data_IF_989339078339
#
_entry.id   IF_989339078339
#
_cell.length_a   1.000
_cell.length_b   1.000
_cell.length_c   1.000
_cell.angle_alpha   90.00
_cell.angle_beta   90.00
_cell.angle_gamma   90.00
#
_symmetry.space_group_name_H-M   'P 1'
#
loop_
_entity.id
_entity.type
_entity.pdbx_description
1 polymer ?
#
# COMPACT_ATOMS: atom_id res chain seq x y z
N UNK A 1 2.22 -17.67 4.16
CA UNK A 1 0.70 -17.18 2.91
C UNK A 1 1.32 -16.53 2.03
N UNK A 2 0.77 -17.46 0.93
CA UNK A 2 1.43 -17.09 -0.64
C UNK A 2 0.07 -17.32 -1.79
N UNK A 3 -0.23 -16.63 -2.63
CA UNK A 3 -1.26 -16.32 -3.76
C UNK A 3 -0.87 -15.63 -4.55
N UNK A 4 -1.42 -16.18 -6.26
CA UNK A 4 -1.10 -15.97 -7.22
C UNK A 4 -2.13 -15.10 -8.26
N UNK A 5 -3.27 -15.56 -7.54
CA UNK A 5 -4.74 -14.82 -8.14
C UNK A 5 -4.73 -15.25 -9.55
N UNK A 6 -4.35 -16.84 -10.17
CA UNK A 6 -4.43 -17.43 -10.96
C UNK A 6 -6.40 -17.95 -11.03
N UNK A 7 -7.15 -17.77 -10.95
CA UNK A 7 -8.86 -17.61 -11.16
C UNK A 7 -9.04 -16.27 -11.07
N UNK A 8 -9.91 -16.12 -12.34
CA UNK A 8 -10.86 -14.76 -12.51
C UNK A 8 -12.04 -15.06 -11.49
N UNK A 9 -12.38 -13.36 -11.24
CA UNK A 9 -13.88 -13.30 -11.05
C UNK A 9 -13.72 -13.91 -9.22
N UNK A 10 -12.62 -13.95 -8.13
CA UNK A 10 -12.87 -14.61 -7.17
C UNK A 10 -13.34 -12.92 -6.25
N UNK A 11 -14.58 -13.59 -5.84
CA UNK A 11 -14.59 -13.00 -4.79
C UNK A 11 -13.84 -12.58 -3.08
N UNK A 12 -14.05 -11.60 -2.67
CA UNK A 12 -13.22 -11.42 -1.70
C UNK A 12 -14.31 -11.25 -0.21
N UNK A 13 -15.49 -11.15 -0.08
CA UNK A 13 -16.77 -11.59 0.69
C UNK A 13 -16.31 -12.69 1.98
N UNK A 14 -16.88 -12.31 2.72
CA UNK A 14 -16.52 -13.06 4.20
C UNK A 14 -16.97 -14.37 4.36
N UNK A 15 -16.54 -14.96 3.92
CA UNK A 15 -16.26 -17.02 4.02
C UNK A 15 -16.39 -17.24 2.21
N UNK A 16 -16.34 -16.65 0.98
CA UNK A 16 -15.83 -17.10 -0.21
C UNK A 16 -14.46 -17.45 -0.20
N UNK A 17 -13.26 -16.75 0.15
CA UNK A 17 -11.91 -17.50 0.30
C UNK A 17 -11.27 -17.16 1.24
N UNK A 18 -10.38 -18.35 1.23
CA UNK A 18 -10.09 -19.00 2.18
C UNK A 18 -8.21 -18.09 2.87
N UNK A 19 -7.67 -17.49 2.41
CA UNK A 19 -6.61 -16.70 2.31
C UNK A 19 -7.14 -15.17 2.28
N UNK A 20 -8.18 -14.38 2.28
CA UNK A 20 -8.03 -13.15 2.12
C UNK A 20 -9.57 -12.94 2.67
N UNK A 21 -10.17 -11.83 2.56
CA UNK A 21 -11.24 -10.91 2.91
C UNK A 21 -11.26 -9.51 2.96
N UNK A 22 -11.98 -8.68 2.01
CA UNK A 22 -12.49 -7.33 1.95
C UNK A 22 -13.35 -6.96 2.91
N UNK A 23 -13.23 -5.68 3.19
CA UNK A 23 -13.27 -4.87 4.28
C UNK A 23 -14.90 -3.93 4.16
N UNK A 24 -15.78 -4.00 4.28
CA UNK A 24 -16.85 -3.80 3.98
C UNK A 24 -16.73 -2.19 5.27
N UNK A 25 -16.55 -0.88 5.03
CA UNK A 25 -16.37 -0.23 6.11
C UNK A 25 -15.70 1.21 5.98
N UNK A 26 -16.25 2.21 7.06
CA UNK A 26 -15.76 3.57 6.70
C UNK A 26 -14.74 3.99 7.34
N UNK A 27 -13.60 4.14 6.66
CA UNK A 27 -12.34 4.61 7.05
C UNK A 27 -12.74 5.77 8.34
N UNK A 28 -12.49 5.75 9.47
CA UNK A 28 -12.29 6.87 10.52
C UNK A 28 -10.94 7.65 11.05
N UNK A 29 -10.19 6.90 10.49
CA UNK A 29 -8.75 7.56 10.56
C UNK A 29 -8.17 9.00 9.60
N UNK A 30 -7.13 9.88 10.02
CA UNK A 30 -6.17 10.28 9.28
C UNK A 30 -6.79 11.24 7.81
N UNK A 31 -8.31 12.11 8.43
CA UNK A 31 -8.66 12.75 7.44
C UNK A 31 -9.46 11.79 6.31
N UNK A 32 -9.39 10.97 6.18
CA UNK A 32 -10.01 9.80 5.48
C UNK A 32 -11.27 10.45 4.63
N UNK A 33 -11.13 10.05 2.78
CA UNK A 33 -12.19 10.49 2.01
C UNK A 33 -12.74 9.55 1.13
N UNK A 34 -12.57 8.11 1.73
CA UNK A 34 -13.29 6.64 1.46
C UNK A 34 -14.07 6.03 2.09
N UNK A 35 -14.70 4.85 1.88
CA UNK A 35 -15.36 3.96 2.17
C UNK A 35 -14.48 2.86 1.91
N UNK A 36 -14.16 1.69 2.22
CA UNK A 36 -13.59 0.76 1.65
C UNK A 36 -14.95 -0.30 1.74
N UNK A 37 -14.65 -1.21 0.96
CA UNK A 37 -15.81 -2.30 0.27
C UNK A 37 -15.59 -3.51 -0.22
N UNK A 38 -16.43 -4.47 -0.10
CA UNK A 38 -15.80 -5.83 -0.79
C UNK A 38 -16.11 -5.75 -2.20
N UNK A 39 -16.90 -5.19 -2.81
CA UNK A 39 -17.28 -5.01 -4.43
C UNK A 39 -15.90 -3.95 -4.84
N UNK A 40 -15.37 -3.38 -4.24
CA UNK A 40 -13.91 -2.88 -4.98
C UNK A 40 -12.85 -3.33 -5.25
N UNK A 41 -13.10 -5.09 -5.47
CA UNK A 41 -11.58 -5.78 -5.28
C UNK A 41 -12.44 -7.31 -5.75
N UNK A 42 -11.66 -7.67 -6.93
CA UNK A 42 -11.60 -8.94 -7.26
C UNK A 42 -10.34 -9.32 -8.15
N UNK A 43 -10.51 -10.52 -9.13
CA UNK A 43 -8.85 -11.29 -9.62
C UNK A 43 -9.79 -10.76 -11.38
N UNK A 44 -9.14 -10.28 -12.14
CA UNK A 44 -9.32 -10.17 -13.42
C UNK A 44 -8.39 -10.91 -14.19
N UNK A 45 -8.42 -11.29 -15.35
CA UNK A 45 -6.85 -12.04 -16.50
C UNK A 45 -6.76 -11.45 -17.75
N UNK A 46 -5.67 -10.91 -17.90
CA UNK A 46 -5.38 -10.65 -19.73
C UNK A 46 -5.52 -11.24 -21.21
N UNK A 47 -5.60 -12.69 -21.02
CA UNK A 47 -5.48 -13.96 -21.23
C UNK A 47 -5.46 -15.28 -20.14
N UNK A 48 -5.35 -16.43 -21.25
CA UNK A 48 -5.30 -17.25 -19.83
C UNK A 48 -4.20 -17.94 -19.10
N UNK A 49 -2.91 -17.21 -19.09
CA UNK A 49 -2.04 -17.91 -18.08
C UNK A 49 -1.10 -16.12 -17.35
N UNK A 50 -2.30 -14.65 -17.91
CA UNK A 50 -1.82 -13.68 -16.69
C UNK A 50 -2.91 -13.51 -16.13
N UNK A 51 -3.48 -13.60 -14.62
CA UNK A 51 -4.43 -13.39 -13.88
C UNK A 51 -3.41 -11.98 -12.58
N UNK A 52 -4.50 -11.43 -12.24
CA UNK A 52 -4.32 -10.46 -11.04
C UNK A 52 -4.88 -10.17 -10.48
N UNK A 53 -5.20 -10.23 -8.97
CA UNK A 53 -5.81 -9.03 -8.08
C UNK A 53 -6.06 -7.37 -8.19
N UNK A 54 -6.86 -7.18 -8.24
CA UNK A 54 -6.81 -5.32 -8.49
C UNK A 54 -7.83 -5.36 -6.61
N UNK A 55 -7.12 -3.56 -6.37
CA UNK A 55 -8.30 -2.71 -5.51
C UNK A 55 -8.49 -1.76 -6.37
N UNK A 56 -9.78 -1.82 -7.13
CA UNK A 56 -10.64 -0.60 -7.35
C UNK A 56 -10.65 0.68 -6.99
N UNK A 57 -10.23 2.21 -6.97
CA UNK A 57 -10.92 2.67 -6.68
C UNK A 57 -11.48 4.16 -7.58
N UNK A 58 -12.94 4.52 -7.09
CA UNK A 58 -13.88 5.47 -8.18
C UNK A 58 -14.10 6.14 -6.99
N UNK A 59 -15.32 7.26 -7.62
CA UNK A 59 -15.64 8.42 -7.27
C UNK A 59 -17.22 8.16 -6.64
N UNK A 60 -17.45 8.80 -5.63
CA UNK A 60 -18.92 7.72 -5.13
C UNK A 60 -19.02 8.31 -3.38
N UNK A 61 -19.88 9.65 -4.11
CA UNK A 61 -20.27 10.58 -2.90
C UNK A 61 -21.24 9.49 -2.43
N UNK A 62 -20.99 9.22 -0.65
CA UNK A 62 -21.65 8.74 0.51
C UNK A 62 -22.26 9.57 1.64
N UNK A 63 -23.40 9.81 1.98
CA UNK A 63 -23.35 10.84 3.48
C UNK A 63 -23.61 9.44 4.19
N UNK A 64 -23.17 9.66 5.32
CA UNK A 64 -23.07 8.57 6.34
C UNK A 64 -22.98 8.91 8.01
N UNK A 65 -24.23 8.90 8.43
CA UNK A 65 -24.44 9.41 10.04
C UNK A 65 -23.12 8.63 10.80
N UNK A 66 -22.56 8.69 11.22
CA UNK A 66 -21.10 8.26 12.45
C UNK A 66 -21.38 8.70 13.60
N UNK A 67 -21.09 7.69 14.43
CA UNK A 67 -20.64 8.54 15.80
C UNK A 67 -19.31 8.79 16.31
N UNK A 68 -19.40 10.26 16.96
CA UNK A 68 -17.75 10.82 16.98
C UNK A 68 -17.90 10.98 18.83
N UNK A 69 -16.53 10.57 19.31
CA UNK A 69 -16.15 10.36 20.48
C UNK A 69 -15.31 11.90 20.60
N UNK A 70 -15.20 12.57 19.54
CA UNK A 70 -14.17 13.59 19.69
C UNK A 70 -14.70 15.41 19.97
N UNK A 71 -16.15 15.13 19.35
CA UNK A 71 -17.14 16.40 19.53
C UNK A 71 -17.32 16.66 20.72
N UNK A 72 -17.47 18.45 21.28
CA UNK A 72 -17.86 18.79 23.04
C UNK A 72 -19.22 18.35 22.80
N UNK A 73 -19.73 17.19 23.99
CA UNK A 73 -20.36 16.39 23.97
C UNK A 73 -20.56 15.26 22.91
N UNK A 74 -20.49 14.02 23.13
CA UNK A 74 -20.33 12.99 21.78
C UNK A 74 -21.40 12.82 21.65
N UNK A 75 -22.01 12.15 19.52
CA UNK A 75 -22.97 12.11 19.13
C UNK A 75 -22.71 11.69 17.78
N UNK A 76 -24.07 11.90 16.96
CA UNK A 76 -23.98 11.38 15.90
C UNK A 76 -23.99 12.32 14.59
N UNK A 77 -22.72 12.41 13.95
CA UNK A 77 -22.73 13.57 12.85
C UNK A 77 -23.07 12.74 11.43
N UNK A 78 -23.26 13.97 10.77
CA UNK A 78 -23.36 13.12 9.37
C UNK A 78 -21.95 13.51 8.84
N UNK A 79 -21.56 12.88 7.49
CA UNK A 79 -20.00 12.84 7.18
C UNK A 79 -19.88 12.23 5.80
N UNK A 80 -19.51 12.62 5.07
CA UNK A 80 -19.33 12.98 3.15
C UNK A 80 -18.47 12.14 3.27
N UNK A 81 -18.33 11.13 2.61
CA UNK A 81 -17.12 9.95 1.90
C UNK A 81 -17.86 10.63 0.33
N UNK A 82 -16.32 10.70 -0.66
CA UNK A 82 -16.44 10.86 -1.65
C UNK A 82 -16.06 9.76 -2.74
N UNK A 83 -15.33 8.57 -2.10
CA UNK A 83 -14.44 7.91 -2.80
C UNK A 83 -14.92 6.81 -2.17
N UNK A 84 -14.78 5.27 -3.24
CA UNK A 84 -15.00 3.99 -2.76
C UNK A 84 -13.77 2.96 -3.08
N UNK A 85 -13.49 2.22 -2.11
CA UNK A 85 -11.76 1.51 -2.66
C UNK A 85 -12.23 0.30 -1.88
N UNK A 86 -11.12 -0.47 -1.67
CA UNK A 86 -11.00 -1.86 -0.99
C UNK A 86 -9.58 -1.57 0.26
N UNK A 87 -10.10 -2.60 1.42
CA UNK A 87 -8.97 -3.24 2.15
C UNK A 87 -9.68 -4.88 2.31
N UNK A 88 -8.22 -5.60 1.45
CA UNK A 88 -8.27 -6.81 1.83
C UNK A 88 -7.57 -7.20 3.10
N UNK A 89 -7.50 -8.10 3.83
CA UNK A 89 -7.07 -8.66 4.90
C UNK A 89 -6.83 -10.01 5.11
N UNK A 90 -5.04 -10.68 5.00
CA UNK A 90 -5.24 -12.08 4.93
C UNK A 90 -5.97 -12.51 6.55
N UNK A 91 -6.02 -13.68 6.41
CA UNK A 91 -6.77 -14.71 7.47
C UNK A 91 -5.53 -14.93 8.41
N UNK A 92 -4.41 -16.35 7.30
CA UNK A 92 -3.82 -16.75 7.81
C UNK A 92 -2.77 -16.11 8.92
N UNK A 93 -2.48 -15.78 10.46
CA UNK A 93 -1.66 -14.95 10.99
C UNK A 93 -0.57 -16.09 10.83
N UNK A 94 1.02 -14.98 11.05
CA UNK A 94 2.14 -15.96 10.76
C UNK A 94 3.26 -15.25 11.36
N UNK A 95 4.43 -15.63 12.17
CA UNK A 95 5.14 -14.60 12.67
C UNK A 95 6.66 -14.86 11.58
N UNK A 96 7.15 -13.87 11.11
CA UNK A 96 7.68 -13.48 10.13
C UNK A 96 9.12 -13.33 11.33
N UNK A 97 10.03 -14.55 10.76
CA UNK A 97 11.29 -14.94 11.76
C UNK A 97 12.30 -15.32 10.55
N UNK A 98 12.82 -14.21 9.85
CA UNK A 98 13.90 -14.60 9.30
C UNK A 98 13.09 -14.64 7.59
N UNK A 99 12.27 -14.26 7.60
CA UNK A 99 11.38 -14.87 6.39
C UNK A 99 10.92 -13.51 5.75
N UNK A 100 11.05 -14.26 3.96
CA UNK A 100 11.14 -12.96 3.02
C UNK A 100 10.03 -13.10 2.14
N UNK A 101 9.05 -12.01 2.19
CA UNK A 101 8.20 -11.34 1.74
C UNK A 101 8.25 -10.87 0.42
N UNK A 102 7.65 -10.85 -1.08
CA UNK A 102 7.74 -10.25 -2.32
C UNK A 102 6.29 -10.04 -2.94
N UNK A 103 5.95 -8.83 -3.02
CA UNK A 103 5.14 -8.64 -3.69
C UNK A 103 5.12 -8.03 -4.96
N UNK A 104 4.62 -8.87 -6.41
CA UNK A 104 4.76 -7.77 -7.41
C UNK A 104 3.15 -7.28 -7.86
N UNK A 105 3.72 -5.84 -7.91
CA UNK A 105 2.14 -4.66 -8.18
C UNK A 105 2.64 -3.86 -8.56
N UNK A 106 1.27 -3.04 -9.43
CA UNK A 106 1.23 -1.87 -9.84
C UNK A 106 0.44 -0.78 -9.08
N UNK A 107 0.87 0.23 -8.70
CA UNK A 107 0.67 0.81 -7.89
C UNK A 107 -0.51 2.09 -8.74
N UNK A 108 -1.85 2.73 -8.40
CA UNK A 108 -3.25 3.32 -9.00
C UNK A 108 -2.27 4.89 -9.37
N UNK A 109 -2.48 5.33 -10.46
CA UNK A 109 -2.44 6.44 -10.67
C UNK A 109 -2.75 7.10 -11.91
N UNK A 110 -2.81 8.53 -12.33
CA UNK A 110 -3.21 9.15 -13.17
C UNK A 110 -2.67 8.90 -14.66
N UNK A 111 -2.18 8.15 -15.00
CA UNK A 111 -0.75 7.27 -15.91
C UNK A 111 -1.44 7.46 -17.27
N UNK A 112 -2.33 7.81 -17.80
CA UNK A 112 -2.94 7.62 -19.08
C UNK A 112 -2.52 9.04 -19.93
N UNK A 113 -2.26 8.95 -21.60
CA UNK A 113 -1.76 10.08 -21.67
C UNK A 113 -3.32 11.08 -22.52
N UNK A 114 -4.10 10.59 -21.63
CA UNK A 114 -5.78 11.50 -21.89
C UNK A 114 -5.62 11.97 -19.89
N UNK A 115 -4.85 11.57 -19.57
CA UNK A 115 -4.80 12.36 -17.77
C UNK A 115 -4.13 13.97 -17.62
N UNK A 116 -3.29 14.30 -18.86
CA UNK A 116 -2.57 15.09 -18.70
C UNK A 116 -1.46 15.46 -17.74
N UNK A 117 -1.05 13.92 -17.65
CA UNK A 117 0.37 13.73 -16.17
C UNK A 117 1.19 13.93 -17.13
N UNK A 118 2.33 15.33 -16.38
CA UNK A 118 3.69 15.63 -17.35
C UNK A 118 5.06 14.19 -17.18
N UNK A 119 4.41 13.22 -15.98
CA UNK A 119 5.26 12.36 -16.26
C UNK A 119 4.83 11.11 -17.24
N UNK A 120 4.15 11.24 -17.70
CA UNK A 120 3.68 10.28 -19.22
C UNK A 120 3.89 11.16 -20.25
N UNK A 121 3.91 12.57 -20.26
CA UNK A 121 4.47 13.00 -21.44
C UNK A 121 5.88 13.33 -21.95
N UNK A 122 6.92 12.62 -20.51
CA UNK A 122 8.83 12.46 -20.76
C UNK A 122 8.64 11.02 -19.96
N UNK A 123 8.06 10.35 -20.48
CA UNK A 123 8.43 8.85 -19.88
C UNK A 123 9.82 8.29 -19.76
N UNK A 124 9.90 8.23 -18.41
CA UNK A 124 11.17 7.99 -17.99
C UNK A 124 10.86 6.89 -16.92
N UNK A 125 11.17 5.59 -16.61
CA UNK A 125 10.70 4.58 -15.58
C UNK A 125 11.69 4.88 -14.06
N UNK A 126 13.32 5.38 -14.22
CA UNK A 126 13.76 5.71 -13.59
C UNK A 126 14.00 7.90 -13.14
N UNK A 127 12.51 7.86 -13.71
CA UNK A 127 12.20 9.30 -13.56
C UNK A 127 11.15 9.01 -11.94
N UNK A 128 11.25 9.99 -10.66
CA UNK A 128 9.98 10.16 -9.74
C UNK A 128 8.92 11.15 -10.18
N UNK A 129 7.90 10.92 -10.07
CA UNK A 129 6.63 10.69 -10.18
C UNK A 129 6.74 12.48 -9.42
N UNK A 130 6.66 13.40 -10.42
CA UNK A 130 6.94 15.14 -10.16
C UNK A 130 5.91 15.72 -9.13
N UNK A 131 4.77 15.16 -9.38
CA UNK A 131 3.57 16.42 -8.85
C UNK A 131 2.77 15.22 -7.73
N UNK A 132 2.18 15.49 -6.64
CA UNK A 132 1.53 14.43 -6.12
C UNK A 132 -0.13 14.68 -6.28
N UNK A 133 -0.07 15.75 -7.61
CA UNK A 133 -1.55 15.87 -7.95
C UNK A 133 -1.93 14.70 -8.58
N UNK A 134 -1.04 14.20 -9.60
CA UNK A 134 -1.65 12.56 -10.52
C UNK A 134 -1.86 11.49 -9.56
N UNK A 135 -1.24 11.73 -8.45
CA UNK A 135 -1.48 10.13 -7.62
C UNK A 135 -1.53 10.39 -6.44
N UNK A 136 -3.32 10.64 -6.08
CA UNK A 136 -4.00 11.59 -5.07
C UNK A 136 -4.30 10.43 -3.88
N UNK A 137 -3.79 8.97 -4.27
CA UNK A 137 -4.23 7.56 -3.42
C UNK A 137 -2.87 7.31 -3.01
N UNK A 138 -3.65 6.59 -1.57
CA UNK A 138 -2.04 6.06 -0.66
C UNK A 138 -2.21 4.31 -1.07
N UNK A 139 -1.66 3.92 -2.07
CA UNK A 139 -2.13 2.58 -1.98
C UNK A 139 -0.92 2.04 -0.96
N UNK A 140 -1.20 0.59 -0.44
CA UNK A 140 -0.47 0.02 1.17
C UNK A 140 -0.45 -1.42 0.39
N UNK A 141 0.66 -2.00 0.94
CA UNK A 141 1.11 -3.09 1.30
C UNK A 141 1.72 -3.18 2.37
N UNK A 142 1.29 -3.83 2.98
CA UNK A 142 1.58 -3.84 4.62
C UNK A 142 1.29 -4.73 5.39
N UNK A 143 1.67 -4.79 6.85
CA UNK A 143 1.21 -5.97 7.43
C UNK A 143 1.07 -5.36 9.18
N UNK A 144 0.23 -6.18 9.77
CA UNK A 144 -0.88 -5.93 11.36
C UNK A 144 -0.37 -6.55 12.47
N UNK A 145 -0.07 -6.34 13.61
CA UNK A 145 0.20 -7.79 14.71
C UNK A 145 -1.50 -7.82 14.87
N UNK A 146 -1.56 -9.20 15.21
CA UNK A 146 -3.07 -9.66 15.79
C UNK A 146 -3.60 -9.37 16.93
N UNK A 147 -3.27 -8.66 17.75
CA UNK A 147 -3.80 -7.41 18.72
C UNK A 147 -4.20 -6.67 18.38
N UNK A 148 -4.39 -5.81 16.76
CA UNK A 148 -5.09 -4.64 16.43
C UNK A 148 -6.09 -5.31 15.06
N UNK A 149 -7.00 -4.66 15.08
CA UNK A 149 -7.55 -4.74 13.79
C UNK A 149 -7.51 -3.19 13.07
N UNK A 150 -6.98 -3.61 11.51
CA UNK A 150 -6.69 -1.82 10.88
C UNK A 150 -8.32 -1.14 11.05
N UNK A 151 -8.22 0.01 10.48
CA UNK A 151 -9.35 1.08 10.83
C UNK A 151 -10.43 1.07 11.98
N UNK A 152 -9.87 -0.43 12.81
CA UNK A 152 -10.93 -0.30 14.25
C UNK A 152 -9.71 0.60 15.36
N UNK A 153 -10.28 1.98 15.43
CA UNK A 153 -9.36 3.07 16.05
C UNK A 153 -9.76 2.27 17.92
N UNK A 154 -10.15 1.88 17.90
CA UNK A 154 -9.92 1.17 19.60
C UNK A 154 -9.30 0.19 19.79
N UNK A 155 -9.55 -0.86 18.82
CA UNK A 155 -8.36 -1.81 18.90
C UNK A 155 -6.89 -1.99 18.55
N UNK A 156 -6.69 -0.75 17.91
CA UNK A 156 -5.00 -0.49 17.74
C UNK A 156 -4.43 0.34 19.03
N UNK A 157 -4.95 1.45 19.48
CA UNK A 157 -4.77 1.84 20.91
C UNK A 157 -3.78 3.46 20.18
N UNK A 158 -4.55 3.52 18.75
CA UNK A 158 -3.72 4.41 17.93
C UNK A 158 -1.99 4.06 17.87
N UNK A 159 -1.81 2.70 17.79
CA UNK A 159 -0.20 2.36 17.31
C UNK A 159 -0.77 2.27 15.82
N UNK A 160 0.33 3.07 14.93
CA UNK A 160 0.51 2.57 13.56
C UNK A 160 1.29 0.80 13.67
N UNK A 161 1.56 0.09 12.48
CA UNK A 161 2.24 -1.05 12.92
C UNK A 161 3.83 -1.56 12.86
N UNK A 162 4.70 -0.05 13.24
CA UNK A 162 5.54 -0.02 13.75
C UNK A 162 5.72 0.25 15.33
N UNK A 163 6.09 -0.19 15.98
CA UNK A 163 6.93 -0.34 17.36
C UNK A 163 8.42 -0.33 17.11
N UNK A 164 8.93 1.06 18.15
CA UNK A 164 10.50 1.02 17.73
C UNK A 164 11.40 0.86 18.66
N UNK A 165 12.26 0.29 19.23
CA UNK A 165 13.35 -0.38 20.43
C UNK A 165 13.35 0.95 21.42
N UNK A 166 13.04 2.24 20.72
CA UNK A 166 13.51 3.58 21.51
C UNK A 166 12.00 4.27 21.68
N UNK A 167 12.67 5.30 22.38
CA UNK A 167 11.36 6.36 22.55
C UNK A 167 12.23 7.59 22.49
N UNK A 168 12.24 8.13 21.72
CA UNK A 168 13.04 9.42 21.16
C UNK A 168 12.04 10.67 20.39
N UNK A 169 12.20 11.88 20.56
CA UNK A 169 11.60 12.87 19.53
C UNK A 169 12.12 12.49 18.16
N UNK A 170 13.07 11.98 17.67
CA UNK A 170 13.88 11.91 16.81
C UNK A 170 12.89 11.13 15.58
N UNK A 171 12.50 9.67 16.29
CA UNK A 171 11.59 9.03 15.95
C UNK A 171 10.60 9.55 15.46
N UNK A 172 10.19 10.13 15.64
CA UNK A 172 8.64 11.25 14.97
C UNK A 172 9.28 12.27 13.76
N UNK A 173 10.35 12.22 13.79
CA UNK A 173 10.77 12.56 12.37
C UNK A 173 10.02 12.13 11.07
N UNK A 174 9.59 12.65 9.92
CA UNK A 174 9.15 11.53 9.33
C UNK A 174 10.37 11.65 7.80
N UNK A 175 11.29 12.08 7.74
CA UNK A 175 12.35 11.68 7.16
C UNK A 175 12.97 10.60 7.52
N UNK A 176 12.80 9.92 8.75
CA UNK A 176 13.06 8.72 9.00
C UNK A 176 12.12 7.46 9.12
N UNK A 177 11.20 7.63 8.57
CA UNK A 177 9.70 6.97 7.56
C UNK A 177 10.22 6.75 6.31
N UNK A 178 11.15 6.24 5.55
CA UNK A 178 11.77 5.91 4.07
C UNK A 178 10.63 5.01 3.07
N UNK A 179 10.37 5.42 2.31
CA UNK A 179 9.11 4.43 1.50
C UNK A 179 10.41 3.30 0.88
N UNK A 180 10.38 2.36 1.22
CA UNK A 180 10.98 1.37 0.69
C UNK A 180 10.38 1.05 -0.84
N UNK A 181 10.84 1.65 -1.63
CA UNK A 181 10.42 1.86 -3.39
C UNK A 181 11.40 1.02 -4.03
N UNK A 182 11.45 -0.79 -4.55
CA UNK A 182 12.56 -1.64 -4.76
C UNK A 182 12.96 -0.70 -6.11
N UNK A 183 14.22 -0.77 -6.11
CA UNK A 183 15.04 -0.10 -6.62
C UNK A 183 15.72 -0.86 -8.06
N UNK A 184 15.33 -1.65 -7.86
CA UNK A 184 15.83 -2.74 -8.96
C UNK A 184 17.54 -3.22 -8.75
N UNK A 185 18.32 -2.61 -8.36
CA UNK A 185 19.33 -2.88 -7.70
C UNK A 185 19.55 -4.95 -7.49
N UNK A 186 20.74 -5.25 -7.81
CA UNK A 186 20.90 -6.50 -7.09
C UNK A 186 21.51 -6.03 -5.77
N UNK A 187 20.91 -7.21 -4.72
CA UNK A 187 21.39 -7.38 -3.85
C UNK A 187 23.04 -8.31 -2.80
N UNK A 188 23.50 -6.75 -2.12
CA UNK A 188 25.14 -7.20 -1.89
C UNK A 188 24.65 -7.96 -0.49
N UNK A 189 24.81 -9.09 -0.90
CA UNK A 189 24.97 -9.90 -0.08
C UNK A 189 26.38 -10.08 0.29
N UNK A 190 26.46 -11.16 1.41
CA UNK A 190 28.06 -11.00 2.02
C UNK A 190 28.72 -12.02 1.04
N UNK A 191 28.49 -12.94 -0.37
CA UNK A 191 29.00 -14.05 -1.04
C UNK A 191 29.18 -12.71 -2.33
N UNK A 192 28.25 -11.74 -2.55
CA UNK A 192 28.39 -11.15 -3.90
C UNK A 192 30.04 -10.60 -4.24
N UNK A 193 30.81 -10.93 -5.18
CA UNK A 193 31.67 -10.52 -5.86
C UNK A 193 31.91 -9.54 -6.47
N UNK A 194 31.23 -8.88 -6.74
CA UNK A 194 31.05 -7.53 -7.75
C UNK A 194 30.92 -6.87 -6.50
N UNK A 195 32.00 -5.90 -6.58
CA UNK A 195 32.05 -4.58 -6.05
C UNK A 195 30.93 -3.00 -5.81
N UNK A 196 30.79 -3.15 -7.28
CA UNK A 196 29.54 -2.55 -7.67
C UNK A 196 27.94 -2.74 -7.48
N UNK A 197 27.90 -4.85 -6.96
CA UNK A 197 26.99 -5.22 -7.02
C UNK A 197 25.97 -5.24 -8.18
N UNK A 198 26.33 -4.89 -9.42
CA UNK A 198 25.60 -5.25 -10.78
C UNK A 198 24.78 -6.31 -11.53
N UNK A 199 25.82 -7.73 -11.16
CA UNK A 199 25.40 -9.28 -11.13
C UNK A 199 25.30 -9.85 -10.35
N UNK A 200 24.74 -11.10 -10.68
CA UNK A 200 24.39 -12.39 -9.69
C UNK A 200 25.27 -13.33 -9.24
N UNK A 201 26.36 -13.14 -8.38
CA UNK A 201 27.09 -14.15 -8.25
C UNK A 201 26.42 -15.65 -7.27
N UNK A 202 27.00 -16.69 -7.85
CA UNK A 202 26.41 -17.70 -7.25
C UNK A 202 26.90 -18.20 -6.67
N UNK A 203 26.29 -18.52 -5.16
CA UNK A 203 26.34 -18.87 -3.90
C UNK A 203 26.77 -20.47 -3.22
N UNK A 204 27.44 -20.69 -2.34
CA UNK A 204 27.77 -21.69 -2.06
C UNK A 204 27.96 -21.90 -0.33
N UNK A 205 27.40 -21.21 0.67
CA UNK A 205 27.38 -21.69 1.94
C UNK A 205 25.75 -21.81 2.76
N UNK A 206 25.51 -22.30 3.67
CA UNK A 206 24.09 -22.24 4.54
C UNK A 206 25.13 -21.80 6.13
N UNK A 207 24.80 -20.37 6.31
CA UNK A 207 24.11 -20.04 7.36
C UNK A 207 25.20 -18.26 7.78
N UNK A 208 24.31 -17.65 7.52
CA UNK A 208 24.37 -16.29 8.49
C UNK A 208 22.27 -15.53 8.84
N UNK A 209 22.89 -15.11 10.32
CA UNK A 209 21.89 -14.93 11.42
C UNK A 209 21.14 -13.70 10.82
N UNK A 210 20.33 -12.99 11.01
CA UNK A 210 19.35 -12.02 10.04
C UNK A 210 19.12 -10.96 11.65
N UNK A 211 19.46 -9.76 10.46
CA UNK A 211 19.36 -8.39 11.75
C UNK A 211 18.47 -6.94 11.03
N UNK A 212 17.57 -6.37 11.05
CA UNK A 212 17.01 -5.94 10.90
C UNK A 212 16.26 -4.23 10.82
N UNK A 213 15.47 -4.36 8.96
CA UNK A 213 14.90 -3.17 8.58
C UNK A 213 13.73 -3.57 8.37
N UNK A 214 12.34 -2.97 8.62
CA UNK A 214 10.77 -2.71 8.10
C UNK A 214 10.09 -1.47 7.39
N UNK A 215 9.91 -1.64 6.75
CA UNK A 215 9.37 -0.39 5.61
C UNK A 215 7.85 -1.05 5.08
N UNK A 216 6.90 -0.24 5.36
CA UNK A 216 5.57 -0.75 4.52
C UNK A 216 6.08 -0.49 2.79
N UNK A 217 5.88 -1.41 1.99
CA UNK A 217 5.35 -0.87 0.78
C UNK A 217 4.26 0.32 0.37
N UNK A 218 4.02 0.57 1.45
CA UNK A 218 3.19 2.05 1.27
C UNK A 218 3.55 3.59 1.02
N UNK A 219 3.46 3.83 -0.16
CA UNK A 219 3.63 5.12 -0.76
C UNK A 219 2.60 5.56 -1.87
N UNK A 220 2.53 7.20 -1.23
CA UNK A 220 1.59 8.17 -2.26
C UNK A 220 2.16 8.48 -3.37
N UNK A 221 3.19 9.04 -3.35
CA UNK A 221 3.76 9.97 -4.49
C UNK A 221 5.56 9.72 -4.49
N UNK A 222 6.09 10.43 -5.10
CA UNK A 222 7.60 10.89 -5.09
C UNK A 222 8.44 9.45 -5.88
N UNK A 223 8.25 8.02 -6.11
CA UNK A 223 8.82 7.19 -5.88
C UNK A 223 8.71 6.99 -7.32
N UNK A 224 10.06 6.37 -8.23
CA UNK A 224 9.87 6.08 -9.43
C UNK A 224 8.72 5.21 -10.36
N UNK A 225 9.08 6.13 -11.59
CA UNK A 225 7.79 6.00 -12.21
C UNK A 225 7.27 4.29 -12.96
N UNK A 226 7.97 3.30 -12.93
CA UNK A 226 8.16 2.31 -13.12
C UNK A 226 7.21 1.70 -11.92
N UNK A 227 6.72 2.24 -10.92
CA UNK A 227 6.05 1.46 -9.57
C UNK A 227 4.06 1.76 -9.86
N UNK A 228 4.22 3.23 -10.89
CA UNK A 228 3.46 3.15 -11.45
C UNK A 228 2.69 2.91 -13.32
N UNK A 229 3.56 2.21 -13.68
CA UNK A 229 3.38 2.04 -15.25
C UNK A 229 3.18 0.80 -15.25
N UNK A 230 4.17 -0.17 -14.37
CA UNK A 230 4.68 -1.43 -14.93
C UNK A 230 4.43 -2.29 -13.33
N UNK A 231 3.82 -3.78 -13.24
CA UNK A 231 4.02 -5.00 -12.56
C UNK A 231 5.27 -4.88 -11.64
N UNK A 232 5.73 -3.99 -10.76
CA UNK A 232 7.70 -3.82 -9.93
C UNK A 232 7.05 -5.21 -8.92
N UNK A 233 8.25 -5.99 -8.82
CA UNK A 233 8.47 -6.84 -7.39
C UNK A 233 9.11 -5.75 -6.23
N UNK A 234 8.58 -5.57 -5.79
CA UNK A 234 8.68 -5.06 -4.40
C UNK A 234 9.29 -6.04 -3.23
N UNK A 235 10.19 -5.94 -2.12
CA UNK A 235 10.35 -6.90 -1.50
C UNK A 235 10.55 -6.44 -0.12
N UNK A 236 9.79 -6.95 1.22
CA UNK A 236 10.11 -6.63 1.90
C UNK A 236 11.12 -7.39 2.87
N UNK A 237 12.57 -6.88 3.59
CA UNK A 237 13.37 -7.21 3.23
C UNK A 237 14.35 -6.82 4.70
N UNK A 238 14.97 -7.68 5.73
CA UNK A 238 15.40 -7.61 7.06
C UNK A 238 16.60 -7.19 6.96
N UNK A 239 17.23 -5.74 6.89
CA UNK A 239 18.13 -5.17 6.23
C UNK A 239 19.32 -5.13 7.52
N UNK A 240 20.42 -5.51 8.01
CA UNK A 240 21.70 -5.54 8.87
C UNK A 240 22.25 -4.18 9.30
N UNK A 241 22.33 -3.08 7.84
CA UNK A 241 23.55 -2.16 8.22
C UNK A 241 22.78 -0.54 7.09
N UNK A 242 21.72 -0.45 8.22
CA UNK A 242 22.04 1.31 8.11
C UNK A 242 21.73 2.32 10.17
N UNK A 243 21.74 3.45 9.66
CA UNK A 243 22.01 4.18 10.81
C UNK A 243 20.21 4.97 11.39
N UNK A 244 19.28 4.07 10.56
CA UNK A 244 17.81 4.86 11.14
C UNK A 244 17.73 3.35 12.52
N UNK A 245 16.62 4.70 13.62
CA UNK A 245 16.21 4.19 14.48
C UNK A 245 15.23 2.71 14.03
N UNK A 246 15.56 1.45 15.13
CA UNK A 246 15.25 0.14 14.87
C UNK A 246 14.15 -0.33 15.11
N UNK A 247 13.19 -0.45 14.03
CA UNK A 247 11.69 -0.69 13.94
C UNK A 247 12.02 -2.08 14.49
N UNK A 248 11.18 -2.55 15.82
CA UNK A 248 10.89 -4.07 16.32
C UNK A 248 9.79 -4.66 15.61
N UNK A 249 10.12 -5.91 15.00
CA UNK A 249 8.82 -6.52 14.31
C UNK A 249 8.72 -7.21 16.16
N UNK A 250 6.99 -7.32 15.82
CA UNK A 250 6.52 -7.66 16.74
C UNK A 250 7.07 -9.31 17.19
N UNK A 251 7.30 -10.28 17.41
CA UNK A 251 7.55 -11.64 17.68
C UNK A 251 5.66 -12.75 17.74
N UNK A 252 5.00 -11.88 17.22
CA UNK A 252 3.60 -12.16 17.31
C UNK A 252 3.26 -12.56 15.57
N UNK A 253 1.89 -13.25 15.63
CA UNK A 253 0.80 -13.19 14.35
C UNK A 253 0.88 -12.54 13.98
N UNK A 254 1.28 -12.06 12.91
CA UNK A 254 0.84 -11.04 11.89
C UNK A 254 0.29 -11.31 10.71
N UNK A 255 -0.91 -10.55 9.86
CA UNK A 255 -1.26 -10.82 8.81
C UNK A 255 -1.13 -9.48 7.51
N UNK A 256 -0.70 -10.00 6.39
CA UNK A 256 -0.85 -8.95 5.50
C UNK A 256 -2.49 -8.30 5.23
N UNK A 257 -2.18 -6.67 4.64
CA UNK A 257 -3.16 -6.15 4.42
C UNK A 257 -2.95 -5.33 2.60
N UNK A 258 -4.01 -5.82 1.74
CA UNK A 258 -3.96 -4.30 0.72
C UNK A 258 -4.92 -3.69 1.02
N UNK A 259 -4.95 -2.33 0.62
CA UNK A 259 -5.39 -1.33 0.56
C UNK A 259 -5.31 -0.20 -0.44
N UNK A 260 -5.92 0.75 -0.78
CA UNK A 260 -6.01 2.16 -1.45
C UNK A 260 -6.51 2.82 -0.69
N UNK A 261 -6.10 3.99 -0.09
CA UNK A 261 -6.52 4.58 0.86
C UNK A 261 -6.43 6.22 0.59
N UNK A 262 -7.44 7.17 0.58
CA UNK A 262 -7.84 8.01 0.10
C UNK A 262 -7.90 9.69 1.15
N UNK A 263 -7.57 10.25 1.30
CA UNK A 263 -6.99 11.52 2.70
C UNK A 263 -6.67 12.75 2.33
N UNK A 264 -7.88 13.89 2.73
CA UNK A 264 -6.89 15.38 2.72
C UNK A 264 -5.26 15.64 3.17
N UNK A 265 -5.26 14.62 4.10
CA UNK A 265 -3.90 14.63 4.74
C UNK A 265 -3.00 14.44 3.81
N UNK A 266 -3.15 13.67 2.60
CA UNK A 266 -2.22 12.92 1.93
C UNK A 266 -2.75 13.40 0.40
N UNK A 267 -3.03 14.63 0.29
CA UNK A 267 -3.16 15.74 -0.45
C UNK A 267 -4.59 15.15 -1.44
N UNK A 268 -4.99 14.04 -1.33
CA UNK A 268 -6.53 13.73 -2.26
C UNK A 268 -7.38 14.80 -2.16
N UNK A 269 -7.86 15.65 -3.09
CA UNK A 269 -9.48 16.58 -2.69
C UNK A 269 -10.87 15.83 -2.79
N UNK A 270 -11.75 16.46 -2.26
CA UNK A 270 -13.02 16.12 -2.82
C UNK A 270 -13.09 16.35 -4.61
N UNK A 271 -13.91 14.91 -5.19
CA UNK A 271 -14.23 15.97 -6.29
C UNK A 271 -15.85 16.86 -6.05
N UNK A 272 -15.86 18.21 -6.80
CA UNK A 272 -16.55 19.18 -6.37
C UNK A 272 -16.97 19.64 -5.30
N UNK A 273 -15.54 20.06 -4.39
CA UNK A 273 -15.88 21.27 -2.81
C UNK A 273 -15.71 21.99 -3.41
N UNK A 274 -16.40 23.01 -4.07
CA UNK A 274 -17.02 24.18 -4.04
C UNK A 274 -16.77 25.16 -4.87
N UNK A 275 -15.70 25.30 -5.77
CA UNK A 275 -15.61 25.68 -7.18
C UNK A 275 -14.75 25.09 -7.99
N UNK A 276 -13.72 24.55 -7.43
CA UNK A 276 -12.72 23.74 -8.44
C UNK A 276 -12.16 22.29 -7.28
N UNK A 277 -12.67 21.41 -8.22
CA UNK A 277 -12.36 19.93 -7.31
C UNK A 277 -12.50 18.78 -8.64
N UNK A 278 -11.82 17.95 -7.81
CA UNK A 278 -11.48 16.90 -9.33
C UNK A 278 -9.87 17.66 -9.76
N UNK A 279 -9.46 18.07 -8.97
CA UNK A 279 -8.17 19.15 -9.61
C UNK A 279 -7.17 18.44 -10.47
N UNK A 280 -7.03 18.84 -11.73
CA UNK A 280 -5.53 19.42 -11.91
C UNK A 280 -6.13 20.88 -12.29
N UNK A 281 -5.72 21.61 -13.03
CA UNK A 281 -5.41 23.37 -13.39
C UNK A 281 -6.34 23.31 -14.51
N UNK A 282 -7.22 22.87 -14.83
CA UNK A 282 -8.13 22.56 -16.43
C UNK A 282 -7.12 21.86 -17.45
N UNK A 283 -7.39 20.64 -17.55
CA UNK A 283 -8.44 19.85 -16.97
C UNK A 283 -9.54 19.79 -16.78
N UNK A 284 -10.41 19.17 -17.26
CA UNK A 284 -10.85 17.96 -15.76
C UNK A 284 -10.04 16.63 -15.77
N UNK A 285 -9.19 16.07 -16.87
CA UNK A 285 -8.54 14.60 -16.86
C UNK A 285 -8.59 13.71 -16.09
N UNK A 286 -7.68 14.25 -14.80
CA UNK A 286 -8.12 13.45 -13.50
C UNK A 286 -8.71 12.85 -13.07
N UNK A 287 -10.05 13.25 -13.50
CA UNK A 287 -11.18 12.76 -12.88
C UNK A 287 -11.66 11.51 -13.91
N UNK A 288 -11.50 11.58 -15.16
CA UNK A 288 -11.54 11.18 -16.30
C UNK A 288 -10.28 9.82 -16.03
N UNK A 289 -9.33 9.99 -15.22
CA UNK A 289 -8.57 8.78 -14.63
C UNK A 289 -9.76 7.88 -13.88
N UNK A 290 -10.38 8.33 -13.10
CA UNK A 290 -11.21 7.19 -12.58
C UNK A 290 -11.88 6.54 -13.45
N UNK A 291 -12.22 4.95 -13.15
CA UNK A 291 -11.96 4.25 -11.76
C UNK A 291 -10.10 3.89 -12.06
N UNK A 292 -9.27 3.63 -10.90
CA UNK A 292 -7.79 3.40 -10.68
C UNK A 292 -7.84 2.25 -10.03
N UNK A 293 -7.26 1.30 -10.57
CA UNK A 293 -6.86 0.01 -9.95
C UNK A 293 -5.04 0.16 -9.70
N UNK A 294 -5.47 -0.24 -8.27
CA UNK A 294 -3.71 -0.83 -7.84
C UNK A 294 -4.05 -2.67 -8.17
N UNK A 295 -2.76 -3.14 -8.82
CA UNK A 295 -2.47 -4.11 -9.16
C UNK A 295 -1.80 -5.30 -8.32
N UNK A 296 -1.79 -6.62 -8.51
CA UNK A 296 -0.97 -7.78 -7.68
C UNK A 296 -1.20 -9.12 -8.60
N UNK A 297 -0.06 -8.73 -8.97
CA UNK A 297 0.35 -10.42 -9.78
C UNK A 297 0.27 -11.23 -8.87
N UNK A 298 1.19 -11.05 -7.96
CA UNK A 298 1.46 -12.63 -6.84
C UNK A 298 1.73 -11.74 -5.28
N UNK A 299 1.58 -12.60 -4.60
CA UNK A 299 2.23 -12.24 -2.94
C UNK A 299 2.76 -13.55 -2.70
N UNK A 300 4.08 -13.76 -2.58
CA UNK A 300 4.96 -15.03 -1.91
C UNK A 300 5.80 -14.77 -1.27
N UNK A 301 5.52 -15.37 0.21
CA UNK A 301 5.93 -15.43 1.39
C UNK A 301 6.96 -16.95 1.15
N UNK A 302 8.44 -16.64 1.52
CA UNK A 302 9.43 -17.38 1.38
C UNK A 302 9.81 -17.83 2.78
N UNK A 303 9.88 -18.88 3.31
CA UNK A 303 10.34 -19.44 5.02
C UNK A 303 11.81 -20.00 4.46
N UNK A 304 13.00 -19.32 5.10
CA UNK A 304 14.35 -19.87 4.93
C UNK A 304 14.81 -20.38 6.33
#
# INVERSE_FOLDING_TARGET
MSDEFNLEGRSFEAGEYHLWTALDKNDGVNAALKIYATNMTTTECCDEDNCYFYIETDIAETNITVWNDYISSPGYEEVSFYYRSAMVQGWNKFCIQGELAVVRAQLPGAVSNASGNPDVANLSMTARASSIDYYPMWPGTWMLGDLGRAIFTGSTARMWPFSYNECNETISNSQNQRMNAYTGAYLSNAENTDPECTESGGSTSTASTFTYQMDALSSNWGIHMAGYLDLVTYSVEWNAAQMNPRKVMVEKPMYFIFNVAMSSSWGAKPPNAGTLGCYGDGIDAICDAFPMKMKVDYIRVYRV
#
